data_IF_617960905366
#
_entry.id   IF_617960905366
#
_cell.length_a   1.000
_cell.length_b   1.000
_cell.length_c   1.000
_cell.angle_alpha   90.00
_cell.angle_beta   90.00
_cell.angle_gamma   90.00
#
_symmetry.space_group_name_H-M   'P 1'
#
loop_
_entity.id
_entity.type
_entity.pdbx_description
1 polymer ?
#
# COMPACT_ATOMS: atom_id res chain seq x y z
N UNK A 1 -36.75 -31.27 -33.38
CA UNK A 1 -37.41 -31.05 -31.70
C UNK A 1 -36.35 -31.55 -30.51
N UNK A 2 -35.43 -30.84 -29.57
CA UNK A 2 -35.83 -29.96 -29.19
C UNK A 2 -34.31 -29.22 -29.14
N UNK A 3 -33.98 -27.51 -28.80
CA UNK A 3 -33.13 -27.15 -28.17
C UNK A 3 -33.54 -26.34 -26.78
N UNK A 4 -32.91 -27.49 -25.70
CA UNK A 4 -33.37 -26.95 -24.41
C UNK A 4 -32.32 -25.69 -24.01
N UNK A 5 -32.30 -24.87 -23.94
CA UNK A 5 -32.00 -23.40 -23.78
C UNK A 5 -31.63 -23.61 -22.59
N UNK A 6 -31.04 -23.99 -21.28
CA UNK A 6 -31.04 -23.31 -20.41
C UNK A 6 -29.73 -22.87 -19.75
N UNK A 7 -29.56 -21.51 -19.88
CA UNK A 7 -28.67 -20.51 -20.03
C UNK A 7 -28.85 -19.15 -19.04
N UNK A 8 -29.85 -18.99 -18.07
CA UNK A 8 -30.53 -18.17 -17.60
C UNK A 8 -30.17 -17.83 -16.11
N UNK A 9 -29.91 -18.56 -15.51
CA UNK A 9 -29.74 -18.64 -14.39
C UNK A 9 -28.84 -18.24 -13.38
N UNK A 10 -27.16 -18.33 -13.62
CA UNK A 10 -26.27 -18.29 -13.27
C UNK A 10 -25.03 -16.84 -13.53
N UNK A 11 -25.77 -16.21 -14.57
CA UNK A 11 -25.22 -14.90 -15.09
C UNK A 11 -24.70 -13.83 -13.50
N UNK A 12 -26.47 -13.88 -13.11
CA UNK A 12 -26.39 -12.99 -11.72
C UNK A 12 -25.50 -12.69 -10.46
N UNK A 13 -25.38 -14.09 -9.92
CA UNK A 13 -24.87 -14.44 -9.12
C UNK A 13 -22.94 -14.66 -9.24
N UNK A 14 -22.35 -14.82 -10.77
CA UNK A 14 -20.96 -14.45 -10.90
C UNK A 14 -21.23 -13.24 -10.74
N UNK A 15 -21.86 -11.96 -11.30
CA UNK A 15 -21.40 -10.55 -11.81
C UNK A 15 -21.29 -10.01 -10.16
N UNK A 16 -22.39 -10.16 -9.28
CA UNK A 16 -21.82 -9.38 -8.31
C UNK A 16 -20.90 -10.27 -7.16
N UNK A 17 -20.33 -11.33 -7.64
CA UNK A 17 -19.10 -12.19 -6.77
C UNK A 17 -18.09 -11.35 -7.64
N UNK A 18 -17.66 -11.58 -8.43
CA UNK A 18 -16.59 -10.42 -9.44
C UNK A 18 -16.96 -9.12 -9.30
N UNK A 19 -17.66 -8.13 -9.07
CA UNK A 19 -17.84 -7.16 -8.10
C UNK A 19 -17.37 -6.62 -7.02
N UNK A 20 -17.76 -7.84 -6.18
CA UNK A 20 -17.26 -7.95 -5.00
C UNK A 20 -15.94 -7.65 -4.61
N UNK A 21 -14.89 -8.95 -5.55
CA UNK A 21 -13.90 -8.73 -5.67
C UNK A 21 -12.96 -7.81 -5.96
N UNK A 22 -13.38 -7.34 -6.93
CA UNK A 22 -13.15 -6.51 -7.59
C UNK A 22 -12.70 -4.96 -6.74
N UNK A 23 -13.95 -4.73 -5.97
CA UNK A 23 -13.99 -3.29 -4.61
C UNK A 23 -12.63 -4.00 -3.50
N UNK A 24 -13.01 -5.20 -3.20
CA UNK A 24 -11.45 -5.54 -2.42
C UNK A 24 -9.81 -5.57 -2.86
N UNK A 25 -9.70 -5.80 -4.03
CA UNK A 25 -8.52 -5.39 -4.80
C UNK A 25 -8.35 -3.66 -4.90
N UNK A 26 -9.45 -2.82 -5.39
CA UNK A 26 -9.53 -1.83 -5.25
C UNK A 26 -9.17 -0.94 -3.65
N UNK A 27 -9.39 -1.44 -2.82
CA UNK A 27 -9.28 -0.93 -1.49
C UNK A 27 -7.63 -1.48 -1.26
N UNK A 28 -7.32 -2.29 -1.59
CA UNK A 28 -6.16 -2.91 -1.58
C UNK A 28 -5.12 -1.66 -1.49
N UNK A 29 -5.31 -1.68 -3.22
CA UNK A 29 -4.54 -0.71 -3.81
C UNK A 29 -4.33 0.63 -3.29
N UNK A 30 -5.16 1.06 -3.23
CA UNK A 30 -5.28 2.13 -1.80
C UNK A 30 -4.34 2.06 -0.68
N UNK A 31 -4.42 1.48 0.00
CA UNK A 31 -3.85 1.36 1.05
C UNK A 31 -2.00 1.03 0.53
N UNK A 32 -1.53 0.26 -0.62
CA UNK A 32 -0.39 -0.13 -0.90
C UNK A 32 0.06 1.21 -1.83
N UNK A 33 -0.24 1.72 -2.15
CA UNK A 33 -0.52 3.59 -2.90
C UNK A 33 0.28 4.29 -1.57
N UNK A 34 -0.93 4.31 -0.87
CA UNK A 34 -0.67 5.39 0.79
C UNK A 34 0.53 4.98 1.30
N UNK A 35 0.74 3.45 1.42
CA UNK A 35 1.86 2.92 1.87
C UNK A 35 3.43 3.58 1.61
N UNK A 36 3.02 3.28 -0.54
CA UNK A 36 4.26 3.58 -1.06
C UNK A 36 4.62 5.28 -0.89
N UNK A 37 3.69 5.94 -0.86
CA UNK A 37 3.65 7.84 -0.87
C UNK A 37 4.38 7.91 0.54
N UNK A 38 3.99 7.32 1.75
CA UNK A 38 4.89 7.52 3.05
C UNK A 38 5.81 7.27 2.96
N UNK A 39 6.52 6.07 2.39
CA UNK A 39 7.61 5.34 2.36
C UNK A 39 8.67 6.31 1.41
N UNK A 40 8.10 6.97 0.41
CA UNK A 40 8.72 7.73 -0.67
C UNK A 40 8.91 8.78 0.01
N UNK A 41 7.88 9.04 0.59
CA UNK A 41 8.23 11.10 1.58
C UNK A 41 9.24 10.89 2.57
N UNK A 42 9.02 9.94 3.13
CA UNK A 42 9.65 9.59 4.46
C UNK A 42 11.37 9.58 4.33
N UNK A 43 11.67 9.01 2.86
CA UNK A 43 13.15 8.83 2.29
C UNK A 43 13.58 10.12 1.87
N UNK A 44 12.56 10.90 1.02
CA UNK A 44 13.62 11.82 0.79
C UNK A 44 13.38 13.30 1.95
N UNK A 45 12.57 13.47 2.80
CA UNK A 45 12.67 13.93 3.76
C UNK A 45 13.21 13.52 4.80
N UNK A 46 14.01 12.92 5.47
CA UNK A 46 14.95 12.19 6.37
C UNK A 46 15.75 12.10 5.66
N UNK A 47 16.21 12.83 4.58
CA UNK A 47 17.84 12.66 3.81
C UNK A 47 18.03 14.26 3.51
N UNK A 48 17.16 14.94 3.92
CA UNK A 48 17.22 16.62 3.99
C UNK A 48 17.23 16.70 5.79
N UNK A 49 18.63 17.26 6.33
CA UNK A 49 18.47 17.91 7.50
C UNK A 49 17.55 18.93 8.01
N UNK A 50 17.38 20.25 7.20
CA UNK A 50 16.33 20.81 7.46
C UNK A 50 15.00 20.18 7.75
N UNK A 51 14.27 18.95 7.04
CA UNK A 51 12.99 18.16 7.04
C UNK A 51 13.09 16.99 7.93
N UNK A 52 14.25 16.50 8.55
CA UNK A 52 14.32 15.17 9.12
C UNK A 52 13.41 14.75 10.31
N UNK A 53 12.49 15.65 11.11
CA UNK A 53 11.72 15.59 11.86
C UNK A 53 10.25 14.87 11.00
N UNK A 54 9.88 16.11 10.03
CA UNK A 54 8.93 15.16 9.04
C UNK A 54 8.84 13.67 8.29
N UNK A 55 10.54 13.51 7.83
CA UNK A 55 10.88 12.41 7.63
C UNK A 55 10.51 11.29 8.35
N UNK A 56 11.04 11.15 9.71
CA UNK A 56 10.98 10.53 10.97
C UNK A 56 9.28 10.13 11.31
N UNK A 57 8.95 11.07 11.21
CA UNK A 57 7.29 10.92 11.85
C UNK A 57 6.49 10.13 10.52
N UNK A 58 7.21 10.51 9.05
CA UNK A 58 6.69 9.59 7.76
C UNK A 58 6.89 7.74 8.01
N UNK A 59 8.30 8.34 8.24
CA UNK A 59 9.15 6.66 8.61
C UNK A 59 8.72 5.88 9.50
N UNK A 60 8.08 6.32 10.64
CA UNK A 60 7.10 5.70 11.29
C UNK A 60 5.57 5.11 11.60
N UNK A 61 5.11 5.89 11.12
CA UNK A 61 3.71 5.71 10.45
C UNK A 61 3.94 4.89 8.69
N UNK A 62 4.23 4.97 7.92
CA UNK A 62 4.80 4.18 7.00
C UNK A 62 5.15 3.01 6.82
N UNK A 63 6.12 2.79 7.56
CA UNK A 63 6.88 1.30 7.86
C UNK A 63 5.49 0.70 8.82
N UNK A 64 4.89 0.46 9.43
CA UNK A 64 3.81 -0.25 10.00
C UNK A 64 2.59 -0.28 9.14
N UNK A 65 2.21 0.55 7.86
CA UNK A 65 1.17 0.97 6.87
C UNK A 65 1.89 -0.29 5.68
N UNK A 66 3.22 0.11 5.34
CA UNK A 66 3.49 -1.17 4.71
C UNK A 66 3.59 -2.44 4.91
N UNK A 67 4.15 -2.65 6.66
CA UNK A 67 4.09 -3.84 6.93
C UNK A 67 2.48 -4.31 7.19
N UNK A 68 1.33 -3.74 7.20
CA UNK A 68 -0.29 -3.84 6.93
C UNK A 68 -0.51 -4.56 5.79
N UNK A 69 0.09 -3.72 5.29
CA UNK A 69 -0.44 -3.69 3.89
C UNK A 69 0.16 -4.46 2.66
N UNK A 70 1.56 -5.55 3.37
CA UNK A 70 1.95 -6.44 2.74
C UNK A 70 0.82 -7.67 3.23
N UNK A 71 0.55 -7.94 4.13
CA UNK A 71 0.09 -8.69 4.41
C UNK A 71 -1.38 -9.19 4.04
N UNK A 72 -2.00 -7.83 3.71
CA UNK A 72 -3.53 -7.77 3.24
C UNK A 72 -3.04 -7.69 1.54
N UNK A 73 -1.86 -7.99 0.79
CA UNK A 73 -2.18 -8.09 -0.60
C UNK A 73 -2.47 -8.90 -1.11
N UNK A 74 -3.35 -9.11 -2.36
CA UNK A 74 -4.23 -9.65 -3.05
C UNK A 74 -3.30 -9.90 -4.20
N UNK A 75 -2.33 -9.33 -4.74
CA UNK A 75 -1.48 -9.01 -6.01
C UNK A 75 -0.29 -8.80 -5.95
N UNK A 76 0.45 -9.29 -6.71
CA UNK A 76 1.73 -9.43 -6.64
C UNK A 76 2.22 -7.75 -6.99
N UNK A 77 1.54 -6.41 -7.63
CA UNK A 77 2.10 -5.51 -7.96
C UNK A 77 1.34 -4.19 -6.77
N UNK A 78 0.66 -4.76 -5.39
CA UNK A 78 0.39 -4.14 -4.36
C UNK A 78 2.02 -4.70 -3.79
N UNK A 79 2.88 -5.80 -3.64
CA UNK A 79 3.38 -6.55 -2.67
C UNK A 79 4.73 -5.37 -3.12
N UNK A 80 5.21 -5.62 -4.48
CA UNK A 80 5.88 -4.66 -4.76
C UNK A 80 6.18 -3.17 -4.59
N UNK A 81 4.94 -2.33 -4.48
CA UNK A 81 4.85 -1.18 -3.91
C UNK A 81 5.10 -0.84 -2.74
N UNK A 82 4.34 -2.73 -1.83
CA UNK A 82 4.80 -2.52 -0.33
C UNK A 82 6.24 -2.25 0.09
N UNK A 83 6.66 -3.08 -0.66
CA UNK A 83 8.43 -3.29 -1.11
C UNK A 83 9.19 -2.53 -0.90
N UNK A 84 8.57 -1.69 -1.70
CA UNK A 84 9.28 0.13 -2.27
C UNK A 84 9.03 0.56 -0.96
N UNK A 85 7.47 1.21 -0.37
CA UNK A 85 7.35 1.55 0.91
C UNK A 85 8.31 1.43 1.48
N UNK A 86 8.31 0.46 2.24
CA UNK A 86 8.68 -0.13 3.39
C UNK A 86 10.46 -0.13 3.53
N UNK A 87 11.01 -0.01 2.31
CA UNK A 87 12.26 -0.09 2.89
C UNK A 87 12.60 1.79 2.64
N UNK A 88 11.95 2.78 1.39
CA UNK A 88 11.74 3.88 1.68
C UNK A 88 11.43 4.11 3.24
N UNK A 89 10.33 4.11 4.03
CA UNK A 89 9.83 4.15 5.32
C UNK A 89 10.92 4.32 5.99
N UNK A 90 11.99 2.90 6.26
CA UNK A 90 13.00 2.64 7.41
C UNK A 90 14.52 3.25 6.99
N UNK A 91 14.55 2.97 5.57
CA UNK A 91 16.07 3.98 4.83
C UNK A 91 15.51 5.28 5.64
N UNK A 92 14.58 6.04 4.91
CA UNK A 92 14.62 7.63 5.55
C UNK A 92 14.21 7.80 7.13
N UNK A 93 13.55 7.12 8.01
CA UNK A 93 13.69 7.58 8.69
C UNK A 93 15.58 7.07 9.70
N UNK A 94 16.31 6.06 9.31
CA UNK A 94 17.12 5.95 9.73
C UNK A 94 18.23 7.43 9.14
N UNK A 95 17.98 7.68 7.85
CA UNK A 95 18.81 9.09 7.65
C UNK A 95 18.17 10.68 8.85
N UNK A 96 16.71 10.01 9.21
CA UNK A 96 15.93 11.30 10.19
C UNK A 96 16.95 11.48 11.47
N UNK A 97 16.98 10.21 12.03
CA UNK A 97 17.65 9.65 13.31
C UNK A 97 19.03 10.55 13.14
N UNK A 98 20.22 10.25 11.83
CA UNK A 98 20.97 10.44 11.61
C UNK A 98 21.21 12.33 11.68
N UNK A 99 20.34 12.78 11.23
CA UNK A 99 20.16 14.18 11.45
C UNK A 99 19.80 14.77 12.29
N UNK A 100 19.36 13.97 13.57
CA UNK A 100 19.19 14.52 15.18
C UNK A 100 17.94 14.13 15.27
N UNK A 101 17.04 13.37 14.62
CA UNK A 101 16.00 12.53 15.15
C UNK A 101 14.43 13.66 15.72
N UNK A 102 14.30 13.81 16.69
CA UNK A 102 12.90 14.76 16.61
C UNK A 102 13.84 16.45 17.43
N UNK A 103 14.96 16.42 17.40
CA UNK A 103 15.45 17.43 17.21
C UNK A 103 15.19 19.08 16.10
N UNK A 104 14.80 19.82 16.59
CA UNK A 104 14.73 20.95 15.14
C UNK A 104 15.95 21.81 15.56
#
# INVERSE_FOLDING_TARGET
MTQHVTGGHESGAGDTTAAAHARVVARFNMIAAVAFVLGVAALFLGFISATHVAGLVLGIIGLPVALYSQMMSVTTGQRWLNVIGMVGAFVGAGFALRHGGFSM
#
